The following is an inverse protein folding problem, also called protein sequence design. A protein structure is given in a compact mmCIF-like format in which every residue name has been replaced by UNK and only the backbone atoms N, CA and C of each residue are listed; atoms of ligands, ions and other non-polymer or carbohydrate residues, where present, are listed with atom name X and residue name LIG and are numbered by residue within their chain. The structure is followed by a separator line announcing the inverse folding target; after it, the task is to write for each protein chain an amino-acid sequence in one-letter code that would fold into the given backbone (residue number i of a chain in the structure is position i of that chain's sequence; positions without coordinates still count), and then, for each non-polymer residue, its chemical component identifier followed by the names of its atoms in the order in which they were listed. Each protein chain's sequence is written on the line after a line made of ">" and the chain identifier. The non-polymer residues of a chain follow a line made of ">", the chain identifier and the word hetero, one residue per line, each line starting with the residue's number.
data_IF_221873503599
#
_entry.id   IF_221873503599
#
_cell.length_a   1.000
_cell.length_b   1.000
_cell.length_c   1.000
_cell.angle_alpha   90.00
_cell.angle_beta   90.00
_cell.angle_gamma   90.00
#
_symmetry.space_group_name_H-M   'P 1'
#
loop_
_entity.id
_entity.type
_entity.pdbx_description
1 polymer ?
#
# COMPACT_ATOMS: atom_id res chain seq x y z
N UNK A 1 -16.63 -6.57 16.37
CA UNK A 1 -15.91 -7.50 15.36
C UNK A 1 -14.84 -6.68 15.43
N UNK A 2 -14.81 -5.74 15.31
CA UNK A 2 -13.57 -4.49 14.94
C UNK A 2 -12.80 -4.55 16.03
N UNK A 3 -13.67 -4.42 17.04
CA UNK A 3 -13.03 -4.20 18.30
C UNK A 3 -12.33 -4.55 18.91
N UNK A 4 -12.49 -5.83 19.06
CA UNK A 4 -11.29 -7.03 19.81
C UNK A 4 -9.80 -6.48 19.49
N UNK A 5 -9.20 -7.17 20.24
CA UNK A 5 -7.42 -6.75 20.64
C UNK A 5 -7.35 -7.92 19.19
N UNK A 6 -6.18 -7.26 18.58
CA UNK A 6 -5.42 -8.06 17.86
C UNK A 6 -4.33 -9.33 18.42
N UNK A 7 -4.89 -10.94 18.21
CA UNK A 7 -4.53 -12.14 18.52
C UNK A 7 -2.80 -11.85 17.95
N UNK A 8 -2.04 -13.06 18.14
CA UNK A 8 -0.84 -13.15 17.45
C UNK A 8 -1.41 -13.43 16.52
N UNK A 9 -2.24 -13.99 15.47
CA UNK A 9 -2.28 -14.47 14.45
C UNK A 9 -2.67 -12.85 13.63
N UNK A 10 -3.70 -11.96 13.84
CA UNK A 10 -3.90 -10.63 13.80
C UNK A 10 -2.51 -9.95 13.36
N UNK A 11 -1.89 -10.08 14.04
CA UNK A 11 -0.66 -9.12 14.44
C UNK A 11 0.32 -9.33 13.49
N UNK A 12 0.23 -10.93 12.81
CA UNK A 12 0.97 -11.55 11.27
C UNK A 12 0.45 -10.87 10.58
N UNK A 13 -0.89 -10.89 10.50
CA UNK A 13 -1.60 -9.91 8.88
C UNK A 13 -1.61 -8.30 9.27
N UNK A 14 -1.33 -8.00 10.23
CA UNK A 14 -1.58 -6.31 10.81
C UNK A 14 -0.46 -5.47 11.87
N UNK A 15 0.62 -6.02 11.16
CA UNK A 15 1.94 -5.39 12.01
C UNK A 15 1.70 -4.37 12.36
N UNK A 16 2.09 -4.03 13.95
CA UNK A 16 2.34 -2.51 14.38
C UNK A 16 3.60 -1.98 13.69
N UNK A 17 4.40 -2.49 13.28
CA UNK A 17 5.69 -1.95 12.46
C UNK A 17 5.97 -2.69 11.00
N UNK A 18 6.60 -1.79 10.28
CA UNK A 18 7.14 -2.32 8.99
C UNK A 18 8.33 -1.86 8.88
N UNK A 19 9.27 -2.76 8.64
CA UNK A 19 10.62 -2.83 8.59
C UNK A 19 10.73 -2.21 6.79
N UNK A 20 11.38 -0.97 6.66
CA UNK A 20 11.86 -0.56 5.27
C UNK A 20 13.32 -0.10 5.11
N UNK A 21 14.48 -0.98 4.34
CA UNK A 21 15.79 -0.61 4.67
C UNK A 21 15.72 -1.17 6.30
N UNK A 22 16.83 0.19 6.85
CA UNK A 22 17.32 0.40 8.24
C UNK A 22 16.31 1.02 9.14
N UNK A 23 14.75 1.19 8.30
CA UNK A 23 14.15 2.36 8.85
C UNK A 23 12.93 1.34 9.83
N UNK A 24 12.34 1.57 10.54
CA UNK A 24 11.32 0.99 10.93
C UNK A 24 9.85 2.06 11.58
N UNK A 25 8.96 1.33 10.53
CA UNK A 25 7.63 2.39 10.46
C UNK A 25 6.85 2.26 10.95
N UNK A 26 6.35 2.98 11.73
CA UNK A 26 4.99 2.38 12.79
C UNK A 26 3.89 2.65 12.13
N UNK A 27 2.44 1.78 11.94
CA UNK A 27 1.12 1.76 11.27
C UNK A 27 0.30 2.13 12.20
N UNK A 28 -0.96 2.59 11.42
CA UNK A 28 -2.11 3.08 12.18
C UNK A 28 -3.03 1.91 11.59
N UNK A 29 -4.24 1.75 12.24
CA UNK A 29 -5.31 0.77 11.44
C UNK A 29 -6.94 1.58 11.50
N UNK A 30 -7.52 1.71 11.25
CA UNK A 30 -8.75 2.02 11.28
C UNK A 30 -9.75 1.31 10.26
N UNK A 31 -10.54 0.95 10.60
CA UNK A 31 -12.10 -0.22 9.76
C UNK A 31 -13.04 0.30 10.17
N UNK A 32 -13.64 1.78 9.46
CA UNK A 32 -13.69 2.21 9.57
C UNK A 32 -14.47 2.70 8.17
N UNK A 33 -15.32 2.05 7.46
CA UNK A 33 -15.66 2.09 5.94
C UNK A 33 -16.20 3.54 5.49
N UNK A 34 -16.17 4.09 4.85
CA UNK A 34 -16.40 5.40 4.58
C UNK A 34 -15.75 6.46 5.12
N UNK A 35 -14.63 6.36 6.24
CA UNK A 35 -14.11 7.14 6.43
C UNK A 35 -12.43 7.21 5.95
N UNK A 36 -11.91 8.56 5.67
CA UNK A 36 -10.75 8.88 5.05
C UNK A 36 -9.41 8.22 5.42
N UNK A 37 -9.50 8.33 6.83
CA UNK A 37 -8.52 7.13 7.38
C UNK A 37 -8.56 5.67 7.44
N UNK A 38 -9.92 5.09 6.72
CA UNK A 38 -9.98 3.37 6.89
C UNK A 38 -8.50 2.86 5.61
N UNK A 39 -8.64 2.00 6.35
CA UNK A 39 -7.11 0.91 6.10
C UNK A 39 -5.97 1.21 7.40
N UNK A 40 -4.91 1.20 6.39
CA UNK A 40 -3.31 1.26 6.82
C UNK A 40 -2.73 2.18 6.85
N UNK A 41 -2.34 3.24 8.00
CA UNK A 41 -1.71 4.50 7.70
C UNK A 41 -0.12 4.09 7.93
N UNK A 42 1.03 4.57 7.69
CA UNK A 42 2.14 4.92 7.34
C UNK A 42 2.53 5.75 7.84
N UNK A 43 3.61 5.98 9.63
CA UNK A 43 3.79 6.97 9.69
C UNK A 43 5.30 7.12 9.39
N UNK A 44 5.61 8.31 8.61
CA UNK A 44 6.94 8.67 7.81
C UNK A 44 7.53 9.80 8.17
N UNK A 45 8.90 10.00 8.95
CA UNK A 45 9.44 11.00 9.29
C UNK A 45 9.85 11.47 8.12
N UNK A 46 9.67 12.82 7.69
CA UNK A 46 9.63 13.54 6.01
C UNK A 46 10.63 14.05 5.79
N UNK A 47 12.05 13.23 6.42
CA UNK A 47 13.30 13.24 5.62
C UNK A 47 13.12 11.85 5.44
N UNK A 48 12.66 10.78 5.61
CA UNK A 48 12.82 9.79 5.31
C UNK A 48 11.86 8.83 4.52
N UNK A 49 11.06 10.07 4.05
CA UNK A 49 9.84 9.96 3.23
C UNK A 49 10.46 10.66 1.32
N UNK A 50 10.74 11.49 2.12
CA UNK A 50 11.95 11.88 0.69
C UNK A 50 12.56 10.51 -0.43
N UNK A 51 13.30 10.01 0.69
CA UNK A 51 14.08 8.97 -0.13
C UNK A 51 13.32 7.52 -0.46
N UNK A 52 11.88 7.48 0.25
CA UNK A 52 11.35 6.34 0.03
C UNK A 52 10.98 6.09 -1.21
N UNK A 53 10.84 4.90 -1.60
CA UNK A 53 10.10 4.69 -2.97
C UNK A 53 8.66 4.51 -2.80
N UNK A 54 7.67 5.22 -3.07
CA UNK A 54 6.21 5.09 -3.11
C UNK A 54 5.42 3.56 -3.15
N UNK A 55 5.81 2.66 -3.97
CA UNK A 55 5.83 1.75 -4.59
C UNK A 55 5.59 0.86 -3.55
N UNK A 56 6.81 1.22 -2.81
CA UNK A 56 6.58 -0.33 -1.90
C UNK A 56 5.56 -0.83 -0.60
N UNK A 57 5.00 0.70 -0.39
CA UNK A 57 4.09 0.84 0.34
C UNK A 57 2.65 0.49 -0.32
N UNK A 58 2.52 -0.02 -1.35
CA UNK A 58 1.24 -0.41 -2.41
C UNK A 58 1.43 -2.14 -1.96
N UNK A 59 2.35 -2.70 -1.18
CA UNK A 59 2.05 -4.24 -0.56
C UNK A 59 1.18 -4.04 0.47
N UNK A 60 0.68 -2.97 1.25
CA UNK A 60 -0.02 -2.58 2.36
C UNK A 60 0.47 -3.21 3.37
N UNK A 61 -0.46 -4.50 4.01
CA UNK A 61 0.16 -5.06 5.01
C UNK A 61 -0.72 -6.33 4.59
N UNK A 62 -0.14 -7.82 5.05
CA UNK A 62 -0.89 -9.10 4.67
C UNK A 62 -2.03 -9.24 4.88
N UNK A 63 -3.01 -8.86 5.46
CA UNK A 63 -4.04 -8.57 5.93
C UNK A 63 -5.19 -7.88 5.53
N UNK A 64 -4.25 -7.25 4.47
CA UNK A 64 -5.30 -6.10 3.82
C UNK A 64 -4.62 -6.33 1.99
N UNK A 65 -3.46 -7.36 1.50
CA UNK A 65 -3.10 -7.64 0.85
C UNK A 65 -4.04 -8.50 -0.01
N UNK A 66 -4.64 -9.24 0.42
CA UNK A 66 -5.20 -10.30 0.30
C UNK A 66 -6.64 -10.40 -0.76
N UNK A 67 -7.38 -8.92 0.15
CA UNK A 67 -7.91 -8.20 -0.30
C UNK A 67 -8.24 -8.02 -1.85
N UNK A 68 -6.95 -6.56 -1.41
CA UNK A 68 -6.45 -6.04 -2.38
C UNK A 68 -6.05 -6.26 -4.14
N UNK A 69 -5.34 -8.04 -3.79
CA UNK A 69 -5.33 -8.62 -4.75
C UNK A 69 -6.53 -9.60 -5.58
N UNK A 70 -7.67 -9.68 -4.66
CA UNK A 70 -8.85 -10.56 -5.38
C UNK A 70 -9.51 -9.08 -5.99
N UNK A 71 -9.52 -7.64 -5.31
CA UNK A 71 -9.90 -6.96 -6.02
C UNK A 71 -9.47 -5.96 -7.38
N UNK A 72 -7.88 -6.16 -7.37
CA UNK A 72 -7.47 -6.00 -8.71
C UNK A 72 -7.70 -6.90 -9.59
N UNK A 73 -7.97 -8.14 -9.73
CA UNK A 73 -7.71 -9.24 -10.08
C UNK A 73 -9.29 -9.18 -11.00
N UNK A 74 -10.23 -8.82 -10.19
CA UNK A 74 -11.67 -9.43 -10.69
C UNK A 74 -11.99 -7.90 -11.47
N UNK A 75 -11.14 -6.44 -11.23
CA UNK A 75 -11.18 -5.35 -12.18
C UNK A 75 -10.54 -5.47 -13.48
N UNK A 76 -9.16 -6.81 -13.58
CA UNK A 76 -9.03 -6.85 -14.94
C UNK A 76 -10.13 -6.89 -16.46
N UNK A 77 -9.56 -6.75 -17.33
CA UNK A 77 -10.75 -6.90 -18.75
C UNK A 77 -10.80 -8.31 -18.73
N UNK A 78 -12.68 -8.66 -18.71
CA UNK A 78 -13.15 -9.94 -18.98
C UNK A 78 -12.46 -10.90 -19.79
N UNK A 79 -11.71 -10.57 -20.72
CA UNK A 79 -10.93 -11.71 -21.89
C UNK A 79 -9.66 -12.35 -20.76
N UNK A 80 -9.06 -11.10 -19.96
CA UNK A 80 -7.78 -11.72 -19.08
C UNK A 80 -8.59 -12.26 -17.94
N UNK A 81 -9.72 -11.75 -16.88
CA UNK A 81 -9.72 -12.10 -15.96
C UNK A 81 -10.63 -13.85 -15.95
N UNK A 82 -11.41 -14.13 -17.09
CA UNK A 82 -11.93 -15.70 -17.33
C UNK A 82 -10.77 -16.66 -17.31
N UNK A 83 -9.31 -16.22 -17.31
CA UNK A 83 -8.46 -17.19 -17.36
C UNK A 83 -7.96 -17.15 -16.53
N UNK A 84 -8.12 -16.34 -15.29
CA UNK A 84 -7.73 -15.88 -13.85
C UNK A 84 -8.91 -16.77 -12.81
N UNK A 85 -10.03 -17.60 -13.35
CA UNK A 85 -10.40 -18.10 -12.43
C UNK A 85 -10.25 -19.67 -11.95
N UNK A 86 -10.50 -20.36 -10.81
CA UNK A 86 -11.16 -19.45 -9.73
C UNK A 86 -10.13 -17.96 -9.23
N UNK A 87 -11.14 -16.90 -8.98
CA UNK A 87 -9.98 -15.62 -8.56
C UNK A 87 -9.54 -16.18 -7.12
N UNK A 88 -10.01 -16.73 -6.21
CA UNK A 88 -9.83 -16.91 -4.86
C UNK A 88 -8.27 -17.70 -4.95
N UNK A 89 -8.35 -18.63 -5.61
CA UNK A 89 -7.77 -19.91 -6.15
C UNK A 89 -6.36 -19.26 -6.30
N UNK A 90 -6.53 -18.38 -7.32
CA UNK A 90 -5.43 -17.44 -8.19
C UNK A 90 -4.98 -16.36 -7.06
N UNK A 91 -5.24 -15.67 -6.29
CA UNK A 91 -4.72 -14.67 -5.23
C UNK A 91 -4.29 -15.86 -4.20
N UNK A 92 -4.43 -16.97 -4.10
CA UNK A 92 -3.59 -18.02 -3.08
C UNK A 92 -2.26 -18.08 -3.32
N UNK A 93 -2.71 -18.32 -4.48
CA UNK A 93 -1.46 -19.12 -5.34
C UNK A 93 -0.26 -17.88 -5.46
N UNK A 94 -0.87 -16.15 -5.89
CA UNK A 94 0.34 -15.30 -6.00
C UNK A 94 0.32 -14.79 -4.64
N UNK A 95 -0.25 -14.67 -3.87
CA UNK A 95 0.55 -14.78 -2.22
C UNK A 95 1.67 -15.43 -2.05
N UNK A 96 1.21 -16.77 -2.46
CA UNK A 96 2.52 -17.53 -1.94
C UNK A 96 3.53 -17.56 -3.11
N UNK A 97 3.81 -17.27 -4.02
CA UNK A 97 4.16 -17.01 -5.06
C UNK A 97 4.94 -15.47 -4.89
N UNK A 98 4.40 -14.23 -4.92
CA UNK A 98 5.30 -13.05 -4.68
C UNK A 98 5.40 -13.01 -3.29
N UNK A 99 6.66 -11.90 -3.63
CA UNK A 99 7.27 -11.47 -2.08
C UNK A 99 7.58 -10.44 -1.74
N UNK A 100 7.22 -9.99 -0.91
CA UNK A 100 7.30 -8.24 -0.75
C UNK A 100 9.05 -7.83 -0.87
N UNK A 101 8.82 -6.55 -1.25
CA UNK A 101 10.49 -6.07 -0.74
C UNK A 101 10.94 -4.98 -2.10
N UNK A 102 12.30 -5.23 -2.98
CA UNK A 102 12.49 -4.33 -3.77
C UNK A 102 11.48 -4.49 -4.78
N UNK A 103 10.66 -4.97 -4.92
CA UNK A 103 9.76 -5.05 -6.46
C UNK A 103 8.36 -4.19 -6.35
N UNK A 104 7.91 -3.19 -6.83
CA UNK A 104 6.62 -2.38 -6.65
C UNK A 104 5.57 -3.89 -6.81
N UNK A 105 4.22 -3.96 -5.57
CA UNK A 105 3.28 -4.75 -6.45
C UNK A 105 2.94 -5.07 -7.79
N UNK A 106 2.65 -4.43 -8.68
CA UNK A 106 2.31 -4.37 -10.01
C UNK A 106 3.06 -5.20 -10.75
N UNK A 107 4.44 -4.86 -10.31
CA UNK A 107 5.55 -4.86 -11.16
C UNK A 107 5.57 -7.15 -10.83
N UNK A 108 5.20 -7.16 -9.70
CA UNK A 108 5.31 -8.77 -9.56
C UNK A 108 4.64 -9.28 -9.55
N UNK A 109 2.83 -8.50 -9.61
CA UNK A 109 1.97 -9.31 -10.41
C UNK A 109 2.12 -9.33 -11.90
N UNK A 110 2.41 -8.95 -11.97
CA UNK A 110 2.25 -9.24 -13.80
C UNK A 110 3.67 -10.20 -13.92
N UNK A 111 4.30 -10.00 -13.75
CA UNK A 111 5.57 -11.22 -13.38
C UNK A 111 4.96 -12.34 -13.24
N UNK A 112 4.77 -12.57 -12.62
CA UNK A 112 3.90 -13.71 -11.33
C UNK A 112 2.99 -14.82 -12.76
N UNK A 113 1.96 -13.56 -12.97
CA UNK A 113 1.04 -13.64 -14.14
C UNK A 113 1.56 -14.43 -15.39
N UNK A 114 2.55 -13.72 -15.69
CA UNK A 114 3.20 -13.90 -16.98
C UNK A 114 3.78 -15.40 -16.39
N UNK A 115 4.60 -15.62 -15.57
CA UNK A 115 5.00 -16.83 -15.41
C UNK A 115 4.22 -17.99 -15.24
N UNK A 116 3.18 -17.76 -14.62
CA UNK A 116 2.17 -18.97 -14.42
C UNK A 116 1.23 -19.22 -15.66
N UNK A 117 0.48 -18.11 -15.93
CA UNK A 117 -0.58 -18.17 -16.95
C UNK A 117 -0.09 -17.96 -18.32
N UNK A 118 0.56 -17.56 -18.16
CA UNK A 118 1.37 -16.73 -19.84
C UNK A 118 0.85 -16.04 -19.94
N UNK A 119 -0.10 -14.98 -19.35
CA UNK A 119 -0.61 -13.45 -19.80
C UNK A 119 -0.15 -12.67 -19.45
N UNK A 120 0.02 -11.74 -20.30
CA UNK A 120 0.92 -10.44 -20.49
C UNK A 120 -0.52 -9.68 -19.64
N UNK A 121 -0.09 -8.96 -18.97
CA UNK A 121 -1.18 -7.80 -18.10
C UNK A 121 -0.14 -6.54 -18.26
N UNK A 122 -0.36 -5.70 -18.88
CA UNK A 122 0.13 -4.06 -18.50
C UNK A 122 -0.46 -3.45 -17.46
N UNK A 123 0.69 -2.51 -17.19
CA UNK A 123 0.44 -1.44 -16.36
C UNK A 123 -1.12 -1.07 -16.52
N UNK A 124 -1.69 -0.77 -17.50
CA UNK A 124 -2.63 -0.19 -18.23
C UNK A 124 -3.74 -0.75 -17.46
N UNK A 125 -3.69 -1.96 -17.85
CA UNK A 125 -4.78 -2.77 -17.32
C UNK A 125 -5.58 -2.87 -16.11
N UNK A 126 -4.83 -1.84 -14.78
CA UNK A 126 -4.77 -2.39 -13.83
C UNK A 126 -5.76 -1.41 -13.14
N UNK A 127 -6.86 -1.16 -12.47
CA UNK A 127 -7.84 0.00 -12.12
C UNK A 127 -7.22 0.60 -11.65
N UNK A 128 -7.03 1.99 -11.39
CA UNK A 128 -6.73 3.13 -10.62
C UNK A 128 -7.66 3.77 -9.46
N UNK A 129 -9.08 2.71 -9.28
CA UNK A 129 -10.08 3.25 -8.54
C UNK A 129 -10.11 2.15 -7.59
N UNK A 130 -9.46 1.99 -6.30
CA UNK A 130 -9.22 1.72 -5.43
C UNK A 130 -10.04 1.66 -4.41
N UNK A 131 -10.72 1.25 -3.36
CA UNK A 131 -11.57 1.39 -2.36
C UNK A 131 -10.33 2.02 -1.64
N UNK A 132 -10.94 3.16 -0.32
CA UNK A 132 -9.86 3.75 0.33
C UNK A 132 -8.69 2.39 1.40
N UNK A 133 -9.69 2.30 1.77
CA UNK A 133 -8.96 1.02 2.40
C UNK A 133 -7.76 -0.56 2.04
N UNK A 134 -7.72 -0.29 0.86
CA UNK A 134 -6.95 -0.72 -0.38
C UNK A 134 -5.88 0.21 -0.85
N UNK A 135 -6.05 2.03 -0.20
CA UNK A 135 -4.79 2.59 -0.82
C UNK A 135 -4.03 2.72 0.33
N UNK A 136 -2.87 2.96 0.15
CA UNK A 136 -1.66 3.08 1.19
C UNK A 136 -2.28 4.83 1.34
N UNK A 137 -2.07 5.07 3.19
CA UNK A 137 -2.61 6.23 3.53
C UNK A 137 -1.16 6.95 4.30
N UNK A 138 -0.69 7.86 4.39
CA UNK A 138 0.61 8.10 4.75
C UNK A 138 0.24 9.46 6.09
N UNK A 139 1.24 9.58 7.11
CA UNK A 139 1.19 10.66 7.73
C UNK A 139 2.80 10.83 7.84
N UNK A 140 3.02 12.18 7.31
CA UNK A 140 4.15 12.73 7.55
C UNK A 140 4.59 13.73 9.18
N UNK A 141 5.75 13.22 9.80
CA UNK A 141 6.22 13.90 10.78
C UNK A 141 7.48 14.49 10.95
N UNK A 142 7.60 15.92 11.78
CA UNK A 142 9.23 16.21 11.49
C UNK A 142 10.18 15.48 12.47
N UNK A 143 11.21 16.40 12.62
CA UNK A 143 11.99 15.81 13.72
C UNK A 143 11.34 16.07 15.26
N UNK A 144 10.55 16.42 15.59
CA UNK A 144 10.16 16.65 17.12
C UNK A 144 8.80 15.98 17.05
N UNK A 145 8.69 14.95 15.77
CA UNK A 145 7.45 14.16 16.44
C UNK A 145 5.79 15.06 15.85
N UNK A 146 5.86 16.29 15.23
CA UNK A 146 4.60 16.30 15.10
C UNK A 146 4.49 16.41 13.50
N UNK A 147 2.84 16.36 13.49
CA UNK A 147 2.43 15.63 12.29
C UNK A 147 2.38 17.18 11.36
N UNK A 148 2.71 16.81 10.09
CA UNK A 148 3.28 17.86 8.78
C UNK A 148 1.48 18.08 8.31
N UNK A 149 1.22 16.77 7.51
CA UNK A 149 0.33 16.61 6.42
C UNK A 149 0.18 15.36 6.43
N UNK A 150 -0.94 14.61 5.92
CA UNK A 150 -1.36 13.36 6.07
C UNK A 150 -2.40 13.05 4.76
N UNK A 151 -2.44 12.18 4.02
CA UNK A 151 -3.12 12.07 2.99
C UNK A 151 -2.90 10.69 2.23
N UNK A 152 -3.19 10.60 0.86
CA UNK A 152 -3.15 9.14 -0.21
C UNK A 152 -2.34 9.37 -0.48
N UNK A 153 -1.59 10.45 -1.58
CA UNK A 153 -1.04 10.32 -2.37
C UNK A 153 0.81 10.88 -1.82
N UNK A 154 1.04 9.78 -1.36
CA UNK A 154 2.78 10.54 -1.14
C UNK A 154 3.54 11.69 -1.84
N UNK A 155 3.49 11.39 -3.09
CA UNK A 155 4.12 12.78 -3.63
C UNK A 155 3.37 13.98 -3.60
N UNK A 156 2.21 13.83 -3.84
CA UNK A 156 1.92 15.20 -3.61
C UNK A 156 1.88 15.83 -1.72
N UNK A 157 1.64 14.87 -0.80
CA UNK A 157 2.32 15.35 0.78
C UNK A 157 3.65 15.52 0.50
N UNK A 158 4.52 15.12 -0.24
CA UNK A 158 6.30 15.59 -0.32
C UNK A 158 5.82 16.74 -0.77
N UNK A 159 5.77 17.35 -1.33
CA UNK A 159 5.18 18.35 -2.57
C UNK A 159 4.70 19.56 -1.47
N UNK A 160 3.25 19.06 -1.02
CA UNK A 160 3.17 20.18 0.58
C UNK A 160 4.36 20.25 1.46
N UNK A 161 4.56 19.28 2.11
CA UNK A 161 5.30 19.50 3.44
C UNK A 161 6.69 19.92 2.89
N UNK A 162 7.24 19.85 2.10
CA UNK A 162 8.81 20.21 1.73
C UNK A 162 8.49 21.96 1.46
N UNK A 163 7.38 21.94 0.62
CA UNK A 163 6.99 23.80 0.55
C UNK A 163 6.59 24.60 1.49
N UNK A 164 6.15 23.83 2.52
CA UNK A 164 5.84 24.98 3.95
C UNK A 164 7.26 25.16 4.07
N UNK A 165 8.26 24.21 4.86
CA UNK A 165 9.06 25.23 5.08
C UNK A 165 10.14 26.29 3.90
N UNK A 166 10.03 25.43 2.95
CA UNK A 166 11.21 26.14 2.10
C UNK A 166 10.34 27.43 1.91
N UNK A 167 9.42 27.89 1.67
CA UNK A 167 8.49 28.80 1.54
C UNK A 167 8.69 29.53 2.32
N UNK A 168 8.81 29.13 3.68
CA UNK A 168 9.09 30.67 4.59
C UNK A 168 10.46 30.88 5.04
N UNK A 169 11.25 29.62 4.82
CA UNK A 169 12.42 30.15 4.43
C UNK A 169 13.32 30.67 3.25
N UNK A 170 12.46 30.84 2.19
CA UNK A 170 12.63 31.64 0.93
C UNK A 170 12.48 33.00 0.54
N UNK A 171 11.34 32.88 0.88
CA UNK A 171 10.57 33.77 0.94
C UNK A 171 11.72 35.07 1.29
N UNK A 172 11.90 34.95 0.69
CA UNK A 172 12.28 34.51 0.57
C UNK A 172 12.97 35.12 0.69
#
# INVERSE_FOLDING_TARGET
>A
VLMRKPDDMELVDYPPTLAVGTMRIRLEYHFEPGSDHDGVTFRLPIDFAFSASPAIFDWLVPGLLQEKLTYLLKSLPKAIRKKLVPINETVTWLLDDMSQGQRSLYAALEASLLKRFKILVQRTDWTEELPLHLQPRFLLFDDEGREICAGRNLKDLLSRGSGVPRTQQEPT
#
